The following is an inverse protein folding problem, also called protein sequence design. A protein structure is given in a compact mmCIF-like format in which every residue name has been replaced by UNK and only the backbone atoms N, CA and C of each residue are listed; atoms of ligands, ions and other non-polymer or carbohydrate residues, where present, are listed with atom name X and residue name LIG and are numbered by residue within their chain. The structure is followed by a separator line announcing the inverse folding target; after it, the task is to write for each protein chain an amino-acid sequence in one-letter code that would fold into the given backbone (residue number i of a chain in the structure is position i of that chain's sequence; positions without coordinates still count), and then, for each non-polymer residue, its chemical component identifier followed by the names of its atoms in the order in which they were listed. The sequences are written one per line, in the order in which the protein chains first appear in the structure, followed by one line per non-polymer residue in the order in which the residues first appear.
data_IF_298107994045
#
_entry.id   IF_298107994045
#
_cell.length_a   1.000
_cell.length_b   1.000
_cell.length_c   1.000
_cell.angle_alpha   90.00
_cell.angle_beta   90.00
_cell.angle_gamma   90.00
#
_symmetry.space_group_name_H-M   'P 1'
#
loop_
_entity.id
_entity.type
_entity.pdbx_description
1 polymer ?
#
# COMPACT_ATOMS: atom_id res chain seq x y z
N UNK A 1 15.79 -23.90 29.70
CA UNK A 1 15.92 -22.50 29.07
C UNK A 1 15.16 -22.55 28.31
N UNK A 2 13.72 -21.59 28.66
CA UNK A 2 12.51 -21.51 27.38
C UNK A 2 12.78 -19.97 27.00
N UNK A 3 12.67 -19.59 26.04
CA UNK A 3 12.96 -18.02 25.08
C UNK A 3 11.78 -18.11 24.16
N UNK A 4 10.95 -16.99 24.26
CA UNK A 4 10.10 -16.30 23.59
C UNK A 4 10.62 -15.22 22.40
N UNK A 5 10.23 -15.48 21.31
CA UNK A 5 10.54 -14.42 20.27
C UNK A 5 9.22 -13.73 19.46
N UNK A 6 9.12 -12.54 19.67
CA UNK A 6 8.35 -11.38 19.19
C UNK A 6 8.55 -11.00 17.98
N UNK A 7 8.05 -10.55 16.79
CA UNK A 7 8.52 -9.42 15.80
C UNK A 7 7.87 -9.59 15.10
N UNK A 8 7.89 -8.55 13.86
CA UNK A 8 7.05 -7.59 13.02
C UNK A 8 7.27 -8.54 11.58
N UNK A 9 6.59 -9.19 10.38
CA UNK A 9 7.21 -9.39 9.19
C UNK A 9 6.33 -8.64 7.92
N UNK A 10 7.19 -7.82 7.56
CA UNK A 10 6.63 -6.66 6.37
C UNK A 10 6.90 -7.52 5.17
N UNK A 11 5.99 -8.20 5.16
CA UNK A 11 5.12 -8.53 3.53
C UNK A 11 5.35 -7.12 2.70
N UNK A 12 5.00 -6.47 2.44
CA UNK A 12 5.41 -5.09 1.60
C UNK A 12 7.02 -5.25 1.12
N UNK A 13 7.81 -5.19 2.06
CA UNK A 13 8.96 -4.98 1.64
C UNK A 13 9.65 -6.50 1.19
N UNK A 14 9.01 -7.67 1.22
CA UNK A 14 9.34 -8.67 0.59
C UNK A 14 8.89 -8.77 -1.26
N UNK A 15 7.35 -8.16 -0.92
CA UNK A 15 7.23 -7.88 -2.35
C UNK A 15 7.72 -7.25 -3.15
N UNK A 16 8.24 -6.28 -2.94
CA UNK A 16 9.49 -5.28 -3.36
C UNK A 16 10.68 -5.71 -3.68
N UNK A 17 10.84 -6.38 -2.61
CA UNK A 17 12.78 -6.80 -3.16
C UNK A 17 12.49 -8.23 -4.29
N UNK A 18 11.20 -9.14 -4.37
CA UNK A 18 11.30 -9.80 -5.36
C UNK A 18 10.83 -9.20 -6.80
N UNK A 19 9.87 -8.05 -6.78
CA UNK A 19 10.05 -7.69 -7.99
C UNK A 19 11.90 -6.94 -8.64
N UNK A 20 12.60 -5.87 -7.35
CA UNK A 20 13.77 -6.05 -7.92
C UNK A 20 14.28 -7.32 -8.15
N UNK A 21 14.17 -8.09 -7.71
CA UNK A 21 14.75 -9.29 -8.50
C UNK A 21 14.64 -10.11 -9.21
N UNK A 22 13.32 -9.60 -9.90
CA UNK A 22 12.45 -10.53 -11.35
C UNK A 22 13.08 -9.46 -12.57
N UNK A 23 13.02 -7.79 -11.89
CA UNK A 23 13.46 -6.99 -12.57
C UNK A 23 14.75 -7.00 -13.17
N UNK A 24 15.94 -7.43 -12.79
CA UNK A 24 17.00 -7.59 -12.66
C UNK A 24 17.92 -8.94 -12.87
N UNK A 25 16.73 -9.98 -13.46
CA UNK A 25 17.15 -11.81 -13.40
C UNK A 25 17.62 -11.42 -15.19
N UNK A 26 18.86 -11.57 -15.24
CA UNK A 26 19.36 -12.27 -16.74
C UNK A 26 18.40 -13.54 -17.45
N UNK A 27 17.65 -13.48 -18.34
CA UNK A 27 16.93 -15.10 -19.05
C UNK A 27 15.86 -15.22 -17.95
N UNK A 28 15.18 -14.17 -17.77
CA UNK A 28 14.01 -14.69 -17.12
C UNK A 28 12.39 -13.99 -18.02
N UNK A 29 12.92 -14.03 -19.13
CA UNK A 29 11.81 -13.59 -20.37
C UNK A 29 10.92 -12.08 -20.01
N UNK A 30 11.03 -11.65 -20.90
CA UNK A 30 10.43 -10.05 -21.03
C UNK A 30 8.61 -9.84 -20.06
N UNK A 31 7.94 -10.78 -21.34
CA UNK A 31 6.43 -10.94 -20.94
C UNK A 31 6.36 -11.88 -19.34
N UNK A 32 7.01 -12.85 -18.74
CA UNK A 32 7.22 -13.52 -18.05
C UNK A 32 7.68 -12.46 -16.55
N UNK A 33 8.45 -11.75 -16.79
CA UNK A 33 8.90 -11.14 -15.46
C UNK A 33 7.97 -9.95 -15.40
N UNK A 34 7.55 -9.29 -16.41
CA UNK A 34 6.49 -8.27 -16.35
C UNK A 34 5.20 -8.97 -15.76
N UNK A 35 4.86 -10.02 -16.13
CA UNK A 35 3.72 -10.50 -15.42
C UNK A 35 3.67 -10.57 -14.10
N UNK A 36 4.77 -11.54 -13.36
CA UNK A 36 5.39 -11.70 -12.29
C UNK A 36 5.51 -10.50 -11.01
N UNK A 37 6.20 -9.15 -12.33
CA UNK A 37 6.55 -7.89 -11.41
C UNK A 37 5.17 -6.71 -11.32
N UNK A 38 4.35 -7.24 -11.71
CA UNK A 38 3.09 -6.33 -12.12
C UNK A 38 2.11 -6.74 -10.78
N UNK A 39 2.15 -8.40 -10.66
CA UNK A 39 1.64 -8.91 -9.54
C UNK A 39 1.88 -8.61 -8.02
N UNK A 40 3.49 -8.98 -8.18
CA UNK A 40 3.85 -8.64 -7.04
C UNK A 40 4.04 -7.48 -6.34
N UNK A 41 3.94 -6.24 -7.65
CA UNK A 41 4.05 -4.50 -7.33
C UNK A 41 2.81 -4.51 -6.49
N UNK A 42 1.09 -4.94 -7.17
CA UNK A 42 0.29 -4.73 -6.58
C UNK A 42 -0.13 -5.65 -5.33
N UNK A 43 0.72 -6.70 -4.78
CA UNK A 43 0.65 -6.63 -3.12
C UNK A 43 1.34 -6.07 -2.67
N UNK A 44 2.64 -5.76 -2.90
CA UNK A 44 3.38 -4.96 -2.26
C UNK A 44 2.64 -3.89 -2.09
N UNK A 45 1.81 -2.84 -2.64
CA UNK A 45 1.12 -1.79 -2.26
C UNK A 45 -0.49 -2.15 -2.06
N UNK A 46 -1.09 -2.87 -2.01
CA UNK A 46 -2.09 -3.50 -1.40
C UNK A 46 -1.71 -3.94 1.09
N UNK A 47 -0.33 -4.58 0.56
CA UNK A 47 0.14 -4.81 2.03
C UNK A 47 0.42 -4.25 2.79
N UNK A 48 1.18 -2.89 1.67
CA UNK A 48 1.48 -1.62 2.36
C UNK A 48 0.11 -0.42 3.14
N UNK A 49 -0.64 -0.56 2.27
CA UNK A 49 -1.59 0.32 2.63
C UNK A 49 -2.24 -0.68 3.77
N UNK A 50 -2.49 -1.86 3.92
CA UNK A 50 -2.66 -2.53 5.44
C UNK A 50 -1.91 -2.23 6.43
N UNK A 51 -0.79 -2.55 6.36
CA UNK A 51 0.35 -1.70 6.96
C UNK A 51 -0.11 -0.23 7.51
N UNK A 52 -0.30 0.58 6.62
CA UNK A 52 -0.61 1.74 6.75
C UNK A 52 -2.07 1.80 7.85
N UNK A 53 -2.79 1.19 7.18
CA UNK A 53 -4.33 1.68 7.83
C UNK A 53 -4.16 1.24 9.27
N UNK A 54 -3.04 0.13 9.49
CA UNK A 54 -2.93 -0.67 10.94
C UNK A 54 -2.59 0.27 12.06
N UNK A 55 -0.98 0.67 11.43
CA UNK A 55 -0.26 1.86 12.15
C UNK A 55 -1.58 3.37 12.08
N UNK A 56 -2.13 3.62 11.19
CA UNK A 56 -2.43 5.04 11.45
C UNK A 56 -3.65 4.51 12.31
N UNK A 57 -4.56 3.93 12.64
CA UNK A 57 -6.00 3.90 12.86
C UNK A 57 -5.53 3.31 14.90
N UNK A 58 -3.99 2.77 15.04
CA UNK A 58 -4.08 3.07 16.13
C UNK A 58 -3.12 4.58 16.65
N UNK A 59 -4.17 5.30 16.98
CA UNK A 59 -3.25 6.22 17.35
C UNK A 59 -2.51 6.91 18.46
N UNK A 60 -3.24 5.92 19.71
CA UNK A 60 -2.58 5.54 20.94
C UNK A 60 -0.74 5.10 20.89
N UNK A 61 -0.85 3.95 20.13
CA UNK A 61 0.81 4.00 20.26
C UNK A 61 1.07 4.36 19.11
N UNK A 62 0.75 5.44 18.47
CA UNK A 62 1.36 6.24 17.57
C UNK A 62 1.91 7.55 18.70
N UNK A 63 0.95 7.95 19.44
CA UNK A 63 1.92 8.44 19.98
C UNK A 63 2.75 7.95 21.14
N UNK A 64 2.88 6.95 21.42
CA UNK A 64 3.85 6.09 22.40
C UNK A 64 4.90 6.38 21.68
N UNK A 65 4.61 5.81 20.36
CA UNK A 65 6.38 5.70 19.38
C UNK A 65 6.85 6.84 19.23
N UNK A 66 5.74 8.57 19.23
CA UNK A 66 6.75 9.51 18.71
C UNK A 66 7.59 9.72 20.23
N UNK A 67 7.34 9.47 21.73
CA UNK A 67 7.58 9.60 22.60
C UNK A 67 9.19 8.58 23.00
N UNK A 68 8.86 7.67 22.45
CA UNK A 68 10.51 6.35 22.15
C UNK A 68 11.31 7.28 20.91
N UNK A 69 10.98 7.49 19.73
CA UNK A 69 11.77 7.66 18.77
C UNK A 69 12.36 8.82 18.73
N UNK A 70 11.76 10.18 19.27
CA UNK A 70 11.84 11.21 19.66
C UNK A 70 13.44 11.86 20.53
N UNK A 71 13.56 12.85 20.12
CA UNK A 71 14.62 13.37 21.15
C UNK A 71 14.20 14.58 22.69
N UNK A 72 14.48 14.41 23.72
CA UNK A 72 14.11 15.12 24.66
C UNK A 72 13.14 16.44 24.45
N UNK A 73 14.35 17.03 23.67
CA UNK A 73 13.55 18.43 23.60
C UNK A 73 12.53 18.97 22.77
N UNK A 74 12.15 17.91 21.57
CA UNK A 74 11.04 18.03 21.05
C UNK A 74 9.49 17.20 21.63
N UNK A 75 9.87 16.21 22.81
CA UNK A 75 9.10 15.61 23.45
C UNK A 75 8.60 16.82 24.35
N UNK A 76 9.45 17.45 25.18
CA UNK A 76 9.17 18.37 26.04
C UNK A 76 8.09 19.81 25.46
N UNK A 77 8.96 20.07 24.51
CA UNK A 77 8.23 21.49 23.97
C UNK A 77 6.61 20.42 23.36
N UNK A 78 6.76 19.58 22.80
CA UNK A 78 5.01 19.21 22.74
C UNK A 78 4.25 19.10 24.07
N UNK A 79 4.88 18.28 24.67
CA UNK A 79 4.43 17.91 25.93
C UNK A 79 3.63 19.76 26.78
N UNK A 80 4.30 20.73 26.83
CA UNK A 80 3.85 21.74 27.35
C UNK A 80 3.19 22.27 26.29
N UNK A 81 2.95 22.25 25.45
CA UNK A 81 1.56 22.58 24.26
C UNK A 81 0.41 21.86 24.51
N UNK A 82 -0.27 20.87 25.35
CA UNK A 82 -0.75 20.11 25.71
C UNK A 82 -1.31 20.75 26.41
N UNK A 83 -3.00 20.87 26.03
CA UNK A 83 -4.46 21.45 26.71
C UNK A 83 -4.68 20.79 28.10
N UNK A 84 -4.59 21.66 29.36
CA UNK A 84 -4.72 21.20 30.53
C UNK A 84 -6.42 20.20 30.29
N UNK A 85 -6.65 19.08 30.59
CA UNK A 85 -7.52 18.28 30.43
C UNK A 85 -7.79 17.33 31.14
N UNK A 86 -8.95 16.30 31.36
CA UNK A 86 -8.57 15.48 31.64
C UNK A 86 -8.30 13.68 31.21
N UNK A 87 -8.05 14.50 29.72
CA UNK A 87 -7.67 12.70 28.54
C UNK A 87 -6.31 12.74 29.51
N UNK A 88 -6.16 10.98 28.92
CA UNK A 88 -4.99 10.40 29.02
C UNK A 88 -3.82 10.81 28.55
N UNK A 89 -2.18 11.30 28.99
CA UNK A 89 -1.53 11.15 28.02
C UNK A 89 -1.58 11.30 26.83
N UNK A 90 -1.87 9.99 26.65
CA UNK A 90 -1.67 9.85 25.02
C UNK A 90 -2.32 9.97 23.64
N UNK A 91 -3.82 10.15 24.65
CA UNK A 91 -4.84 10.45 23.23
C UNK A 91 -4.82 11.89 23.58
N UNK A 92 -4.52 12.70 24.29
CA UNK A 92 -4.17 14.55 24.90
C UNK A 92 -2.92 14.46 23.67
N UNK A 93 -1.65 13.93 23.49
CA UNK A 93 -0.67 14.13 22.87
C UNK A 93 -0.89 13.77 21.22
N UNK A 94 -1.74 12.38 20.74
CA UNK A 94 -2.77 12.26 19.86
C UNK A 94 -3.12 12.89 19.21
N UNK A 95 -4.07 13.88 19.82
CA UNK A 95 -4.62 15.27 19.34
C UNK A 95 -4.15 16.19 19.28
N UNK A 96 -3.12 16.83 20.01
CA UNK A 96 -1.55 17.77 19.64
C UNK A 96 -1.38 16.94 18.20
N UNK A 97 -0.86 16.21 18.21
CA UNK A 97 0.27 15.64 17.03
C UNK A 97 -0.64 15.56 15.71
N UNK A 98 -2.03 15.59 15.96
CA UNK A 98 -2.81 15.04 14.31
C UNK A 98 -3.63 13.94 14.26
N UNK A 99 -2.81 13.21 14.95
CA UNK A 99 -3.16 11.56 14.41
C UNK A 99 -4.66 11.23 14.59
N UNK A 100 -5.42 11.65 15.98
CA UNK A 100 -6.76 11.01 16.17
C UNK A 100 -7.53 11.94 14.93
N UNK A 101 -7.36 13.12 14.51
CA UNK A 101 -8.19 13.85 12.99
C UNK A 101 -7.35 13.23 11.97
N UNK A 102 -6.38 12.64 11.58
CA UNK A 102 -6.18 11.40 10.62
C UNK A 102 -7.03 9.98 10.81
N UNK A 103 -6.82 9.43 12.00
CA UNK A 103 -7.66 8.36 12.15
C UNK A 103 -9.47 8.45 11.73
N UNK A 104 -9.93 9.45 12.01
CA UNK A 104 -11.15 9.56 12.29
C UNK A 104 -11.60 9.95 10.77
N UNK A 105 -10.62 11.04 9.93
CA UNK A 105 -10.79 10.79 8.57
C UNK A 105 -10.98 9.95 7.62
N UNK A 106 -10.24 8.86 7.85
CA UNK A 106 -9.15 7.38 7.83
C UNK A 106 -10.83 7.00 7.98
N UNK A 107 -11.41 6.46 9.14
CA UNK A 107 -12.37 5.77 9.47
C UNK A 107 -14.02 5.96 9.18
N UNK A 108 -14.22 7.71 8.91
CA UNK A 108 -15.50 8.25 8.50
C UNK A 108 -15.37 7.89 6.77
N UNK A 109 -13.85 8.14 6.09
CA UNK A 109 -14.08 7.94 4.69
C UNK A 109 -14.00 6.22 4.05
N UNK A 110 -13.81 5.38 5.20
CA UNK A 110 -13.97 4.06 5.33
C UNK A 110 -15.59 3.64 5.38
N UNK A 111 -15.72 3.91 6.44
CA UNK A 111 -17.15 3.90 6.89
C UNK A 111 -18.82 4.35 5.73
N UNK A 112 -18.16 5.15 4.97
CA UNK A 112 -18.81 6.12 4.26
C UNK A 112 -19.18 4.91 2.44
N UNK A 113 -17.82 4.34 2.10
CA UNK A 113 -18.04 3.51 1.65
C UNK A 113 -18.37 2.14 1.85
N UNK A 114 -18.60 1.88 2.77
CA UNK A 114 -19.56 0.69 3.40
C UNK A 114 -20.55 0.59 3.05
N UNK A 115 -21.47 -0.85 2.58
CA UNK A 115 -22.65 -0.80 2.38
C UNK A 115 -23.50 0.03 3.68
N UNK A 116 -24.56 0.50 3.43
CA UNK A 116 -25.47 1.72 4.27
C UNK A 116 -25.73 0.48 5.72
N UNK A 117 -26.08 -0.66 5.42
CA UNK A 117 -26.49 -1.31 6.29
C UNK A 117 -24.94 -1.73 7.67
N UNK A 118 -24.06 -2.20 7.13
CA UNK A 118 -22.63 -1.99 7.72
C UNK A 118 -21.91 -1.03 8.52
N UNK A 119 -23.22 0.46 8.34
CA UNK A 119 -21.85 1.39 8.90
C UNK A 119 -21.95 1.56 10.48
N UNK A 120 -23.22 1.88 10.50
CA UNK A 120 -23.16 1.86 12.19
C UNK A 120 -22.66 0.39 12.80
N UNK A 121 -22.15 -0.78 12.41
CA UNK A 121 -21.62 -1.83 13.18
C UNK A 121 -19.95 -1.46 13.00
N UNK A 122 -19.56 -1.33 12.10
CA UNK A 122 -18.46 -0.67 11.45
C UNK A 122 -17.79 0.45 12.98
N UNK A 123 -18.77 1.39 12.92
CA UNK A 123 -18.02 2.53 13.77
C UNK A 123 -18.13 1.82 15.50
N UNK A 124 -19.33 0.67 15.78
CA UNK A 124 -18.91 0.83 16.94
C UNK A 124 -18.26 -0.67 17.08
N UNK A 125 -17.94 -1.43 16.26
CA UNK A 125 -16.68 -2.35 16.78
C UNK A 125 -15.17 -1.56 16.50
N UNK A 126 -15.26 -0.59 15.38
CA UNK A 126 -14.19 0.27 15.68
C UNK A 126 -13.87 1.22 17.26
N UNK A 127 -14.76 1.45 17.68
CA UNK A 127 -14.89 2.09 18.80
C UNK A 127 -14.70 1.31 20.12
N UNK A 128 -15.22 -0.06 20.33
CA UNK A 128 -14.47 -1.30 20.95
C UNK A 128 -13.18 -1.57 21.14
N UNK A 129 -12.78 -1.02 20.20
CA UNK A 129 -11.02 -1.23 20.18
C UNK A 129 -10.58 -2.27 19.10
N UNK A 130 -11.74 -2.84 17.99
CA UNK A 130 -11.19 -3.90 17.32
C UNK A 130 -9.71 -3.14 16.27
N UNK A 131 -9.35 -4.36 15.82
CA UNK A 131 -7.93 -3.72 15.33
C UNK A 131 -8.23 -3.67 14.12
N UNK A 132 -7.98 -2.87 13.20
CA UNK A 132 -7.94 -2.43 11.73
C UNK A 132 -7.94 -4.05 11.16
N UNK A 133 -6.72 -4.77 11.38
CA UNK A 133 -6.81 -6.08 10.67
C UNK A 133 -7.79 -7.05 10.77
N UNK A 134 -8.99 -6.92 11.70
CA UNK A 134 -10.31 -7.75 12.20
C UNK A 134 -11.50 -6.69 11.39
N UNK A 135 -11.37 -5.45 11.22
CA UNK A 135 -11.89 -4.66 10.90
C UNK A 135 -12.22 -5.01 9.17
N UNK A 136 -11.04 -4.90 8.48
CA UNK A 136 -10.57 -5.22 7.07
C UNK A 136 -10.89 -6.65 6.79
N UNK A 137 -11.20 -7.72 7.87
CA UNK A 137 -11.50 -9.20 7.48
C UNK A 137 -12.80 -8.99 7.57
N UNK A 138 -13.66 -8.42 8.42
CA UNK A 138 -14.74 -8.50 9.03
C UNK A 138 -15.70 -7.74 7.77
N UNK A 139 -15.13 -6.38 7.43
CA UNK A 139 -15.49 -5.86 6.70
C UNK A 139 -15.63 -6.18 4.92
N UNK A 140 -14.30 -6.77 4.82
CA UNK A 140 -13.73 -6.47 3.00
C UNK A 140 -13.42 -5.47 2.47
N UNK A 141 -12.49 -4.59 3.42
CA UNK A 141 -12.52 -3.20 3.06
C UNK A 141 -11.27 -3.31 1.72
N UNK A 142 -11.88 -2.65 1.03
CA UNK A 142 -11.42 -2.84 -0.78
C UNK A 142 -9.86 -2.52 -0.74
N UNK A 143 -9.10 -2.74 -1.27
CA UNK A 143 -7.97 -1.38 -1.13
C UNK A 143 -8.04 -0.35 -1.91
N UNK A 144 -8.83 0.07 -2.78
CA UNK A 144 -9.30 1.10 -3.39
C UNK A 144 -9.58 1.94 -2.47
N UNK A 145 -10.64 2.12 -1.52
CA UNK A 145 -11.31 2.56 -0.21
C UNK A 145 -10.21 2.97 0.40
N UNK A 146 -9.25 1.69 0.56
CA UNK A 146 -7.92 2.05 1.71
C UNK A 146 -7.21 3.35 1.32
N UNK A 147 -6.62 2.95 -0.09
CA UNK A 147 -5.92 4.03 -0.91
C UNK A 147 -6.60 5.48 -0.72
N UNK A 148 -8.14 5.31 -0.88
CA UNK A 148 -8.72 6.91 -0.90
C UNK A 148 -9.25 8.01 0.69
N UNK A 149 -9.06 6.63 1.23
CA UNK A 149 -9.32 7.61 3.06
C UNK A 149 -7.64 7.95 3.36
N UNK A 150 -6.60 7.16 2.72
CA UNK A 150 -5.35 7.92 3.00
C UNK A 150 -4.70 9.24 2.46
N UNK A 151 -5.41 8.84 0.83
CA UNK A 151 -4.90 9.96 0.79
C UNK A 151 -5.78 11.18 0.83
N UNK A 152 -7.45 11.03 1.67
CA UNK A 152 -7.86 12.47 2.56
C UNK A 152 -7.15 12.77 3.79
N UNK A 153 -6.53 11.76 4.51
CA UNK A 153 -6.09 11.79 5.54
C UNK A 153 -5.11 12.49 5.41
N UNK A 154 -3.89 12.43 4.18
CA UNK A 154 -2.70 13.12 3.78
C UNK A 154 -3.06 14.84 3.17
N UNK A 155 -4.18 14.99 3.39
CA UNK A 155 -4.63 16.28 2.81
C UNK A 155 -3.61 17.18 1.90
N UNK A 156 -3.27 15.75 0.78
CA UNK A 156 -3.08 16.14 -0.63
C UNK A 156 -3.78 16.61 -1.40
N UNK A 157 -3.61 17.30 -2.57
CA UNK A 157 -3.74 18.48 -3.13
C UNK A 157 -4.81 17.65 -4.13
N UNK A 158 -5.64 18.32 -4.52
CA UNK A 158 -6.61 17.16 -5.66
C UNK A 158 -5.76 16.49 -6.66
N UNK A 159 -5.30 17.35 -7.47
CA UNK A 159 -4.55 16.85 -9.33
C UNK A 159 -3.71 15.80 -8.20
N UNK A 160 -2.24 15.67 -7.60
CA UNK A 160 -1.33 15.08 -6.82
C UNK A 160 -2.61 13.55 -6.39
N UNK A 161 -3.60 13.62 -5.61
CA UNK A 161 -4.91 12.67 -5.22
C UNK A 161 -5.33 11.77 -6.67
N UNK A 162 -5.61 12.37 -7.66
CA UNK A 162 -6.11 11.93 -8.63
C UNK A 162 -5.05 11.28 -9.77
N UNK A 163 -3.65 11.87 -9.82
CA UNK A 163 -2.87 11.17 -10.44
C UNK A 163 -2.41 9.64 -9.59
N UNK A 164 -2.27 9.85 -8.25
CA UNK A 164 -2.22 8.44 -7.37
C UNK A 164 -3.22 7.47 -7.27
N UNK A 165 -4.31 7.83 -7.27
CA UNK A 165 -5.50 7.03 -7.61
C UNK A 165 -5.48 6.71 -9.44
N UNK A 166 -5.50 7.09 -10.47
CA UNK A 166 -4.94 6.61 -11.57
C UNK A 166 -3.90 5.69 -11.91
N UNK A 167 -2.58 5.67 -10.86
CA UNK A 167 -1.67 4.84 -11.13
C UNK A 167 -1.57 3.93 -10.46
N UNK A 168 -2.52 3.57 -8.79
CA UNK A 168 -3.66 2.62 -8.70
C UNK A 168 -4.30 1.70 -9.20
N UNK A 169 -5.08 2.97 -9.72
CA UNK A 169 -5.96 1.91 -11.12
C UNK A 169 -5.50 1.09 -12.06
N UNK A 170 -4.79 1.60 -12.72
CA UNK A 170 -3.67 1.01 -13.58
C UNK A 170 -3.08 0.03 -13.00
N UNK A 171 -2.49 0.05 -12.42
CA UNK A 171 -1.76 -0.75 -11.74
C UNK A 171 -2.92 -2.31 -11.45
N UNK A 172 -3.70 -2.44 -10.77
CA UNK A 172 -4.83 -3.01 -10.02
C UNK A 172 -5.64 -3.31 -11.36
N UNK A 173 -6.17 -2.61 -12.82
CA UNK A 173 -6.66 -3.43 -13.51
C UNK A 173 -5.64 -4.15 -14.32
N UNK A 174 -4.07 -4.18 -14.97
CA UNK A 174 -3.45 -5.23 -14.94
C UNK A 174 -3.30 -5.79 -14.17
N UNK A 175 -2.90 -6.27 -13.14
CA UNK A 175 -3.22 -7.41 -12.16
C UNK A 175 -4.49 -8.05 -12.01
N UNK A 176 -5.75 -7.57 -12.11
CA UNK A 176 -6.69 -8.18 -12.07
C UNK A 176 -7.12 -8.79 -13.83
N UNK A 177 -6.84 -8.41 -15.00
CA UNK A 177 -6.58 -9.14 -16.00
C UNK A 177 -5.45 -10.29 -15.90
N UNK A 178 -4.51 -10.12 -15.08
CA UNK A 178 -3.93 -11.75 -14.93
C UNK A 178 -4.82 -12.07 -14.06
N UNK A 179 -5.43 -11.83 -13.17
CA UNK A 179 -5.98 -13.08 -12.24
C UNK A 179 -7.36 -13.64 -12.79
N UNK A 180 -7.61 -12.91 -13.72
CA UNK A 180 -8.98 -13.46 -14.03
C UNK A 180 -8.54 -13.52 -15.15
N UNK A 181 -7.58 -14.00 -16.25
CA UNK A 181 -6.96 -14.12 -17.03
C UNK A 181 -7.82 -14.35 -18.01
N UNK A 182 -8.82 -14.60 -19.40
CA UNK A 182 -9.18 -14.80 -19.72
C UNK A 182 -8.70 -15.13 -21.31
N UNK A 183 -8.89 -16.00 -21.81
CA UNK A 183 -8.36 -16.40 -24.04
C UNK A 183 -8.68 -14.97 -24.15
N UNK A 184 -8.21 -14.38 -24.63
CA UNK A 184 -8.32 -13.64 -25.56
C UNK A 184 -8.12 -13.36 -27.02
N UNK A 185 -9.13 -13.47 -28.29
CA UNK A 185 -8.87 -13.52 -29.38
C UNK A 185 -9.04 -12.37 -30.16
N UNK A 186 -7.33 -12.35 -30.31
CA UNK A 186 -6.34 -11.61 -31.48
C UNK A 186 -6.94 -11.44 -32.76
N UNK A 187 -7.45 -9.98 -33.75
CA UNK A 187 -6.95 -10.70 -34.93
C UNK A 187 -6.46 -8.61 -35.83
N UNK A 188 -5.53 -9.24 -36.16
CA UNK A 188 -4.35 -8.48 -36.84
C UNK A 188 -4.52 -8.00 -37.90
N UNK A 189 -4.18 -7.09 -38.76
CA UNK A 189 -4.30 -6.90 -39.90
C UNK A 189 -3.16 -6.45 -40.55
N UNK A 190 -2.74 -6.89 -41.68
CA UNK A 190 -0.59 -6.59 -41.62
C UNK A 190 -0.51 -6.48 -43.52
N UNK A 191 -0.30 -5.18 -43.99
CA UNK A 191 -0.04 -5.35 -45.09
C UNK A 191 1.73 -5.34 -45.77
N UNK A 192 1.90 -6.19 -46.56
CA UNK A 192 3.57 -6.71 -46.80
C UNK A 192 3.43 -6.18 -48.40
N UNK A 193 5.05 -5.88 -48.45
CA UNK A 193 5.60 -5.48 -49.79
C UNK A 193 6.23 -6.82 -50.18
N UNK A 194 6.19 -6.98 -51.45
CA UNK A 194 6.50 -8.49 -52.20
C UNK A 194 8.07 -8.56 -51.67
N UNK A 195 8.25 -9.44 -50.57
CA UNK A 195 10.05 -9.73 -50.12
C UNK A 195 9.83 -10.76 -49.97
N UNK A 196 10.90 -11.79 -50.22
CA UNK A 196 11.10 -13.27 -50.16
C UNK A 196 10.93 -14.09 -48.84
N UNK A 197 11.33 -13.46 -47.53
CA UNK A 197 11.10 -13.63 -46.38
C UNK A 197 9.46 -13.84 -45.56
N UNK A 198 8.86 -14.62 -45.59
CA UNK A 198 7.63 -14.40 -45.47
C UNK A 198 7.80 -14.44 -43.96
N UNK A 199 8.40 -15.15 -43.05
CA UNK A 199 8.83 -15.97 -41.78
C UNK A 199 8.30 -14.44 -40.46
N UNK A 200 9.60 -13.55 -41.30
CA UNK A 200 9.91 -12.24 -40.77
C UNK A 200 8.90 -11.10 -40.70
N UNK A 201 7.99 -11.25 -41.82
CA UNK A 201 7.10 -9.84 -42.01
C UNK A 201 5.65 -9.74 -41.07
N UNK A 202 5.54 -11.20 -40.41
CA UNK A 202 3.90 -11.12 -39.88
C UNK A 202 4.28 -11.28 -38.35
N UNK A 203 3.46 -9.83 -38.19
CA UNK A 203 3.51 -9.43 -36.61
C UNK A 203 2.77 -10.28 -35.33
N UNK A 204 3.96 -10.43 -34.68
CA UNK A 204 3.00 -11.53 -33.58
C UNK A 204 2.37 -10.93 -32.92
N UNK A 205 1.39 -11.76 -32.80
CA UNK A 205 -0.28 -11.33 -31.83
C UNK A 205 -0.02 -10.89 -30.75
N UNK A 206 -0.13 -10.20 -29.94
CA UNK A 206 -0.14 -9.90 -28.68
C UNK A 206 -1.19 -9.45 -28.09
N UNK A 207 -2.09 -10.32 -26.98
CA UNK A 207 -3.06 -9.93 -26.10
C UNK A 207 -2.91 -8.88 -25.27
N UNK A 208 -3.86 -8.16 -24.94
CA UNK A 208 -4.02 -6.52 -23.85
C UNK A 208 -3.30 -6.62 -22.78
N UNK A 209 -3.38 -7.41 -22.14
CA UNK A 209 -2.99 -7.97 -20.74
C UNK A 209 -1.29 -8.69 -21.25
N UNK A 210 -0.58 -8.81 -22.29
CA UNK A 210 0.55 -9.09 -22.65
C UNK A 210 1.34 -7.76 -22.55
N UNK A 211 0.50 -6.69 -23.52
CA UNK A 211 1.43 -5.43 -23.46
C UNK A 211 1.61 -4.47 -22.05
N UNK A 212 0.23 -5.03 -21.54
CA UNK A 212 0.19 -3.76 -20.20
C UNK A 212 1.86 -4.85 -19.04
N UNK A 213 1.59 -6.24 -19.58
CA UNK A 213 2.96 -6.81 -18.42
C UNK A 213 4.34 -6.94 -19.33
N UNK A 214 4.31 -5.99 -20.06
CA UNK A 214 5.72 -5.56 -20.58
C UNK A 214 6.70 -5.15 -19.67
N UNK A 215 8.09 -5.74 -19.89
CA UNK A 215 9.19 -5.44 -18.70
C UNK A 215 8.75 -3.84 -18.75
N UNK A 216 8.81 -2.73 -19.41
CA UNK A 216 8.72 -1.55 -19.62
C UNK A 216 7.96 -0.84 -18.77
N UNK A 217 6.53 -1.58 -19.14
CA UNK A 217 5.49 -0.99 -18.30
C UNK A 217 5.36 -1.47 -16.74
N UNK A 218 5.83 -2.62 -16.79
CA UNK A 218 5.68 -3.07 -15.33
C UNK A 218 6.66 -2.19 -14.47
N UNK A 219 8.26 -1.64 -14.73
CA UNK A 219 9.25 -0.51 -14.63
C UNK A 219 8.51 0.20 -13.99
N UNK A 220 7.97 0.88 -15.07
CA UNK A 220 6.38 1.93 -14.74
C UNK A 220 6.04 2.08 -13.84
N UNK A 221 4.77 0.90 -13.59
CA UNK A 221 4.32 0.89 -12.45
C UNK A 221 4.76 0.68 -11.10
N UNK A 222 6.13 -0.69 -11.22
CA UNK A 222 7.13 -0.67 -10.14
C UNK A 222 7.60 0.75 -9.11
N UNK A 223 7.99 1.73 -10.27
CA UNK A 223 7.94 2.92 -9.94
C UNK A 223 7.43 4.36 -9.49
N UNK A 224 6.00 3.44 -9.96
CA UNK A 224 4.88 4.58 -9.83
C UNK A 224 4.58 4.27 -8.44
N UNK A 225 4.26 3.01 -8.25
CA UNK A 225 3.94 2.44 -6.89
C UNK A 225 4.86 2.50 -5.61
N UNK A 226 6.30 2.58 -5.71
CA UNK A 226 7.51 3.17 -5.03
C UNK A 226 7.06 5.15 -4.64
N UNK A 227 7.09 5.53 -5.52
CA UNK A 227 6.85 6.95 -5.47
C UNK A 227 5.13 7.12 -4.23
N UNK A 228 4.06 6.61 -4.71
CA UNK A 228 3.42 6.21 -3.55
C UNK A 228 3.62 5.60 -2.40
N UNK A 229 4.32 5.00 -2.17
CA UNK A 229 5.03 4.08 -1.43
C UNK A 229 5.29 5.20 -0.10
N UNK A 230 6.70 6.07 -0.78
CA UNK A 230 7.20 7.18 -0.35
C UNK A 230 6.42 8.23 0.26
N UNK A 231 5.79 8.19 -0.30
CA UNK A 231 4.87 9.72 -0.55
C UNK A 231 4.13 9.61 1.02
N UNK A 232 3.34 7.90 1.17
CA UNK A 232 2.91 7.91 2.47
C UNK A 232 3.67 8.25 3.54
N UNK A 233 4.76 7.37 3.60
CA UNK A 233 5.99 7.22 4.07
C UNK A 233 6.48 8.39 4.96
N UNK A 234 6.90 9.13 4.01
CA UNK A 234 6.95 10.71 4.08
C UNK A 234 5.65 11.51 4.91
N UNK A 235 4.75 10.94 4.45
CA UNK A 235 3.50 11.93 5.10
C UNK A 235 3.34 11.54 6.60
N UNK A 236 2.89 10.36 6.87
CA UNK A 236 3.00 9.63 8.03
C UNK A 236 3.34 9.30 8.93
N UNK A 237 4.63 8.77 8.89
CA UNK A 237 5.38 7.41 9.89
C UNK A 237 6.89 7.54 10.18
N UNK A 238 7.12 8.45 8.43
CA UNK A 238 8.85 8.93 8.60
C UNK A 238 9.44 7.65 8.43
N UNK A 239 9.44 6.70 8.44
CA UNK A 239 10.25 5.30 8.21
C UNK A 239 11.36 5.41 7.55
N UNK A 240 12.66 4.76 7.96
CA UNK A 240 13.79 4.61 7.21
C UNK A 240 13.25 3.69 6.16
N UNK A 241 13.84 3.76 4.45
CA UNK A 241 13.48 2.74 4.22
C UNK A 241 12.24 1.75 4.06
N UNK A 242 11.10 2.25 4.07
CA UNK A 242 9.87 1.35 4.57
C UNK A 242 9.43 0.13 3.52
N UNK A 243 10.36 -0.16 2.53
CA UNK A 243 10.65 -1.04 1.34
C UNK A 243 11.29 -1.99 1.93
N UNK A 244 12.78 -1.39 2.39
CA UNK A 244 13.55 -2.99 2.72
C UNK A 244 13.47 -3.21 4.16
N UNK A 245 12.93 -2.61 4.95
CA UNK A 245 12.85 -3.59 5.79
C UNK A 245 12.01 -4.85 6.23
N UNK A 246 12.55 -5.65 6.24
CA UNK A 246 12.02 -6.88 5.93
C UNK A 246 11.24 -7.80 7.49
N UNK A 247 11.50 -7.30 8.61
CA UNK A 247 11.35 -7.70 9.71
C UNK A 247 11.89 -7.23 10.71
N UNK A 248 11.42 -6.77 11.98
CA UNK A 248 11.65 -6.92 13.60
C UNK A 248 11.50 -7.74 14.04
N UNK A 249 12.56 -8.71 15.27
CA UNK A 249 12.62 -9.23 15.88
C UNK A 249 13.01 -9.45 17.28
N UNK A 250 12.28 -9.27 18.34
CA UNK A 250 12.72 -8.87 19.75
C UNK A 250 13.21 -10.82 20.81
N UNK A 251 13.86 -11.07 20.86
CA UNK A 251 13.86 -12.49 21.70
C UNK A 251 14.14 -12.66 23.15
N UNK A 252 13.91 -13.00 24.18
CA UNK A 252 14.17 -12.93 25.41
C UNK A 252 13.99 -14.67 25.80
N UNK A 253 14.84 -14.85 26.60
CA UNK A 253 15.30 -16.51 27.08
C UNK A 253 15.61 -16.37 28.73
N UNK A 254 14.51 -17.43 28.87
CA UNK A 254 14.69 -17.67 30.21
C UNK A 254 14.93 -18.88 30.85
#
# INVERSE_FOLDING_TARGET
MSGQSKGTVYAHAYFSASVERTLQADNFGDIFAGLTSVALTAFMVESYLNYLCEKLCDFESRADAFLDDNNHLEIDKKLRELPKNDLSLHVNLAENLGYKQQTETIINSLTSSLRKANRAEFKLDFNKGMSFYELEKKYKLSTKNKLKALLKASNVEQPKRDKFVQQFTQLFDARNALAHGRTENVSESFTKELTNDISKSVPAITASWQESCSIKKANEMYSSSKELVSFFNETFLKEFSPLSNLSSQISAVS
#
